data_IF_418739799143
#
_entry.id   IF_418739799143
#
_cell.length_a   1.000
_cell.length_b   1.000
_cell.length_c   1.000
_cell.angle_alpha   90.00
_cell.angle_beta   90.00
_cell.angle_gamma   90.00
#
_symmetry.space_group_name_H-M   'P 1'
#
loop_
_entity.id
_entity.type
_entity.pdbx_description
1 polymer ?
#
# COMPACT_ATOMS: atom_id res chain seq x y z
N UNK A 1 -13.62 -18.34 -3.97
CA UNK A 1 -13.18 -19.39 -4.31
C UNK A 1 -13.67 -20.33 -2.85
N UNK A 2 -14.15 -21.54 -3.55
CA UNK A 2 -14.17 -22.78 -2.52
C UNK A 2 -12.66 -23.42 -2.64
N UNK A 3 -11.87 -23.11 -1.17
CA UNK A 3 -10.80 -23.91 -1.09
C UNK A 3 -10.97 -25.38 -0.45
N UNK A 4 -12.08 -25.99 -0.63
CA UNK A 4 -12.44 -27.10 0.10
C UNK A 4 -12.87 -27.74 -1.21
N UNK A 5 -13.32 -27.54 -2.13
CA UNK A 5 -13.74 -28.30 -4.24
C UNK A 5 -11.89 -28.26 -4.79
N UNK A 6 -11.53 -29.36 -4.86
CA UNK A 6 -10.46 -29.80 -5.12
C UNK A 6 -9.89 -31.54 -4.66
N UNK A 7 -9.09 -31.88 -5.76
CA UNK A 7 -8.54 -33.53 -5.09
C UNK A 7 -7.72 -33.27 -3.73
N UNK A 8 -7.15 -31.92 -3.36
CA UNK A 8 -6.33 -31.90 -1.79
C UNK A 8 -7.42 -31.27 -0.70
N UNK A 9 -8.58 -31.81 -0.59
CA UNK A 9 -9.02 -31.32 -0.09
C UNK A 9 -8.61 -31.52 2.12
N UNK A 10 -8.06 -30.49 1.93
CA UNK A 10 -7.69 -30.17 3.60
C UNK A 10 -8.54 -31.10 4.75
N UNK A 11 -7.71 -31.65 5.64
CA UNK A 11 -8.43 -32.58 6.74
C UNK A 11 -8.46 -31.51 8.00
N UNK A 12 -9.71 -30.36 7.32
CA UNK A 12 -9.93 -29.49 8.38
C UNK A 12 -10.89 -28.94 8.00
N UNK A 13 -12.22 -28.33 8.79
CA UNK A 13 -13.46 -27.27 9.03
C UNK A 13 -13.05 -26.21 8.35
N UNK A 14 -14.02 -25.67 7.28
CA UNK A 14 -14.28 -24.01 6.92
C UNK A 14 -13.55 -23.56 7.92
N UNK A 15 -13.83 -23.69 9.67
CA UNK A 15 -14.14 -22.43 10.08
C UNK A 15 -12.76 -22.76 11.33
N UNK A 16 -11.91 -23.55 11.09
CA UNK A 16 -10.73 -23.56 11.08
C UNK A 16 -9.47 -22.31 9.99
N UNK A 17 -10.16 -22.26 8.82
CA UNK A 17 -9.36 -21.13 8.34
C UNK A 17 -9.92 -20.12 9.09
N UNK A 18 -11.06 -20.30 8.75
CA UNK A 18 -11.61 -18.07 9.26
C UNK A 18 -10.61 -17.78 11.04
N UNK A 19 -10.80 -19.09 11.47
CA UNK A 19 -10.05 -18.57 12.93
C UNK A 19 -8.51 -18.26 12.40
N UNK A 20 -8.10 -19.12 11.83
CA UNK A 20 -6.47 -18.34 11.34
C UNK A 20 -6.71 -17.28 10.58
N UNK A 21 -7.25 -17.10 10.18
CA UNK A 21 -7.29 -15.57 9.42
C UNK A 21 -7.34 -14.63 10.29
N UNK A 22 -8.56 -14.93 11.49
CA UNK A 22 -8.53 -13.90 12.15
C UNK A 22 -7.68 -13.73 13.71
N UNK A 23 -6.38 -14.25 13.46
CA UNK A 23 -5.31 -14.40 14.74
C UNK A 23 -4.94 -13.67 14.43
N UNK A 24 -5.12 -12.44 16.00
CA UNK A 24 -4.49 -11.24 16.35
C UNK A 24 -2.69 -11.35 16.35
N UNK A 25 -2.40 -12.68 16.20
CA UNK A 25 -0.78 -12.41 16.70
C UNK A 25 -0.14 -12.69 15.45
N UNK A 26 -0.50 -13.10 14.45
CA UNK A 26 -0.44 -13.02 12.70
C UNK A 26 0.04 -11.39 12.47
N UNK A 27 0.99 -11.25 12.15
CA UNK A 27 1.33 -10.22 11.48
C UNK A 27 1.68 -10.30 9.77
N UNK A 28 0.58 -9.95 9.14
CA UNK A 28 -0.21 -10.56 7.47
C UNK A 28 0.84 -9.67 6.65
N UNK A 29 1.15 -8.45 7.17
CA UNK A 29 1.93 -7.52 6.37
C UNK A 29 3.32 -7.88 6.05
N UNK A 30 4.14 -8.31 7.41
CA UNK A 30 4.97 -9.58 7.73
C UNK A 30 5.33 -10.87 6.42
N UNK A 31 4.09 -11.77 7.07
CA UNK A 31 4.05 -12.57 5.90
C UNK A 31 4.04 -12.64 4.64
N UNK A 32 2.84 -11.74 3.98
CA UNK A 32 2.90 -11.80 2.42
C UNK A 32 4.42 -10.54 1.72
N UNK A 33 5.00 -9.83 2.51
CA UNK A 33 6.20 -9.18 2.42
C UNK A 33 7.50 -10.55 2.18
N UNK A 34 7.43 -11.34 3.42
CA UNK A 34 8.42 -12.52 3.01
C UNK A 34 8.48 -13.71 1.94
N UNK A 35 6.65 -13.69 2.05
CA UNK A 35 6.58 -14.27 0.65
C UNK A 35 7.01 -14.36 -0.74
N UNK A 36 6.12 -12.63 -0.71
CA UNK A 36 6.49 -12.14 -2.23
C UNK A 36 8.13 -12.07 -2.25
N UNK A 37 8.99 -11.60 -1.02
CA UNK A 37 10.47 -11.05 -1.19
C UNK A 37 11.04 -12.81 -1.51
N UNK A 38 10.91 -13.75 -1.59
CA UNK A 38 10.90 -15.50 -1.87
C UNK A 38 10.85 -15.56 -3.00
N UNK A 39 9.64 -15.43 -3.63
CA UNK A 39 8.75 -15.57 -4.99
C UNK A 39 9.96 -14.41 -5.53
N UNK A 40 10.12 -13.40 -5.71
CA UNK A 40 10.61 -12.25 -6.30
C UNK A 40 12.27 -12.83 -6.50
N UNK A 41 12.94 -13.66 -5.61
CA UNK A 41 14.44 -13.55 -5.22
C UNK A 41 14.55 -15.30 -5.95
N UNK A 42 13.97 -16.21 -5.89
CA UNK A 42 13.84 -17.63 -6.17
C UNK A 42 13.42 -17.74 -7.25
N UNK A 43 12.21 -17.34 -7.69
CA UNK A 43 11.48 -17.70 -9.07
C UNK A 43 11.49 -16.36 -10.66
N UNK A 44 11.66 -15.12 -9.87
CA UNK A 44 11.63 -13.84 -10.95
C UNK A 44 13.04 -13.04 -11.07
N UNK A 45 13.61 -13.39 -10.16
CA UNK A 45 14.81 -12.10 -10.38
C UNK A 45 16.12 -13.25 -11.11
N UNK A 46 16.07 -14.43 -11.13
CA UNK A 46 16.75 -15.21 -12.17
C UNK A 46 16.11 -15.14 -13.63
N UNK A 47 15.40 -14.64 -13.83
CA UNK A 47 14.88 -14.99 -15.32
C UNK A 47 14.74 -13.35 -15.64
N UNK A 48 15.28 -12.10 -14.75
CA UNK A 48 15.32 -10.80 -15.05
C UNK A 48 16.38 -10.24 -16.04
N UNK A 49 16.81 -8.91 -16.45
CA UNK A 49 18.07 -8.57 -17.09
C UNK A 49 18.00 -7.54 -16.66
N UNK A 50 19.94 -7.08 -17.11
CA UNK A 50 20.35 -5.61 -16.21
C UNK A 50 19.65 -4.30 -17.07
N UNK A 51 19.08 -4.48 -18.43
CA UNK A 51 18.17 -3.73 -18.58
C UNK A 51 17.16 -3.13 -18.00
N UNK A 52 16.71 -3.98 -17.27
CA UNK A 52 15.39 -3.94 -16.50
C UNK A 52 15.33 -2.75 -15.48
N UNK A 53 14.84 -1.98 -15.05
CA UNK A 53 14.12 -1.61 -13.73
C UNK A 53 13.44 -2.11 -13.09
N UNK A 54 13.71 -2.23 -12.00
CA UNK A 54 12.92 -2.48 -10.40
C UNK A 54 12.36 -1.65 -10.15
N UNK A 55 11.09 -1.89 -9.65
CA UNK A 55 10.30 -0.41 -9.18
C UNK A 55 9.28 -1.17 -8.33
N UNK A 56 9.17 -0.39 -7.43
CA UNK A 56 7.84 -0.47 -6.17
C UNK A 56 6.45 0.32 -6.71
N UNK A 57 5.39 -0.35 -7.01
CA UNK A 57 4.16 0.64 -6.95
C UNK A 57 3.50 0.73 -6.24
N UNK A 58 2.65 2.17 -5.76
CA UNK A 58 1.86 2.38 -4.58
C UNK A 58 0.66 2.61 -5.37
N UNK A 59 -0.13 2.18 -5.70
CA UNK A 59 -2.05 2.01 -5.37
C UNK A 59 -3.36 1.99 -4.59
N UNK A 60 -3.62 3.10 -4.31
CA UNK A 60 -5.09 2.49 -4.09
C UNK A 60 -6.45 2.03 -4.39
N UNK A 61 -7.22 1.48 -4.06
CA UNK A 61 -8.53 1.32 -4.77
C UNK A 61 -9.79 1.36 -3.98
N UNK A 62 -10.75 1.51 -3.82
CA UNK A 62 -11.81 1.24 -3.12
C UNK A 62 -12.06 -0.45 -2.92
N UNK A 63 -12.45 -0.97 -2.17
CA UNK A 63 -12.76 -2.11 -1.50
C UNK A 63 -14.14 -2.06 -0.64
N UNK A 64 -15.61 -2.01 -2.10
CA UNK A 64 -16.53 -1.58 -1.22
C UNK A 64 -17.29 -2.56 -0.39
N UNK A 65 -18.08 -2.76 0.62
CA UNK A 65 -18.82 -2.77 1.73
C UNK A 65 -20.31 -2.50 2.24
N UNK A 66 -21.12 -2.41 0.66
CA UNK A 66 -22.08 -1.28 1.15
C UNK A 66 -23.13 -2.20 1.73
N UNK A 67 -22.78 -4.00 2.16
CA UNK A 67 -23.83 -4.64 2.56
C UNK A 67 -23.32 -4.82 3.73
N UNK A 68 -22.13 -4.72 4.31
CA UNK A 68 -21.55 -5.16 5.67
C UNK A 68 -22.15 -4.33 6.48
N UNK A 69 -22.58 -5.06 8.09
CA UNK A 69 -22.74 -4.13 9.01
C UNK A 69 -22.11 -3.99 10.51
N UNK A 70 -21.19 -5.20 10.34
CA UNK A 70 -21.02 -6.04 10.97
C UNK A 70 -18.69 -5.65 11.10
N UNK A 71 -18.64 -5.19 10.04
CA UNK A 71 -17.46 -5.05 9.57
C UNK A 71 -16.43 -4.19 10.86
N UNK A 72 -15.23 -4.55 11.61
CA UNK A 72 -14.79 -3.60 12.02
C UNK A 72 -14.08 -2.65 11.37
N UNK A 73 -13.97 -0.94 12.13
CA UNK A 73 -13.15 -0.26 11.21
C UNK A 73 -13.83 -0.02 10.04
N UNK A 74 -15.51 -0.20 9.37
CA UNK A 74 -15.56 0.28 8.41
C UNK A 74 -16.42 1.84 8.17
N UNK A 75 -15.80 2.35 7.34
CA UNK A 75 -15.68 3.47 6.97
C UNK A 75 -16.73 4.32 5.50
N UNK A 76 -17.50 5.62 5.84
CA UNK A 76 -17.65 5.89 4.53
C UNK A 76 -16.25 6.69 4.03
N UNK A 77 -16.08 6.15 2.31
CA UNK A 77 -14.94 6.64 1.80
C UNK A 77 -15.18 6.97 0.23
N UNK A 78 -14.81 8.19 -0.38
CA UNK A 78 -14.95 8.83 -1.31
C UNK A 78 -14.48 7.98 -2.34
N UNK A 79 -15.44 7.44 -3.58
CA UNK A 79 -14.61 6.67 -4.28
C UNK A 79 -14.60 7.84 -5.30
N UNK A 80 -13.41 7.74 -6.15
CA UNK A 80 -13.34 8.83 -6.80
C UNK A 80 -13.34 8.19 -8.60
N UNK A 81 -13.55 7.02 -8.39
CA UNK A 81 -13.91 6.45 -10.19
C UNK A 81 -15.39 6.42 -10.55
N UNK A 82 -16.20 6.78 -8.76
CA UNK A 82 -17.87 6.60 -9.11
C UNK A 82 -18.55 7.90 -8.72
N UNK A 83 -17.36 8.90 -8.60
CA UNK A 83 -17.66 10.31 -7.84
C UNK A 83 -19.02 10.52 -6.65
N UNK A 84 -19.12 9.46 -5.94
CA UNK A 84 -19.48 9.26 -4.43
C UNK A 84 -18.67 8.43 -3.27
N UNK A 85 -19.83 8.51 -2.24
CA UNK A 85 -19.61 7.91 -1.18
C UNK A 85 -19.65 6.87 -0.93
N UNK A 86 -19.19 5.70 -0.79
CA UNK A 86 -19.64 4.64 -0.05
C UNK A 86 -18.85 4.11 0.68
N UNK A 87 -19.74 2.64 1.42
CA UNK A 87 -19.26 1.94 2.58
C UNK A 87 -18.21 1.20 2.53
N UNK A 88 -16.75 1.03 2.93
CA UNK A 88 -15.85 0.47 2.77
C UNK A 88 -14.71 0.96 3.43
N UNK A 89 -13.51 0.55 2.68
CA UNK A 89 -12.55 0.66 2.57
C UNK A 89 -11.68 1.40 1.65
N UNK A 90 -10.24 2.13 1.28
CA UNK A 90 -9.45 1.92 0.85
C UNK A 90 -8.35 0.69 0.93
N UNK A 91 -8.32 0.58 0.01
CA UNK A 91 -7.34 -1.21 -0.11
C UNK A 91 -6.08 -0.49 -0.68
N UNK A 92 -4.85 0.25 0.08
CA UNK A 92 -3.41 0.35 -0.22
C UNK A 92 -2.70 -0.62 -0.84
N UNK A 93 -2.36 -0.49 -1.71
CA UNK A 93 -1.16 -2.18 -2.57
C UNK A 93 -0.29 -1.69 -2.38
N UNK A 94 0.99 -2.56 -2.04
CA UNK A 94 2.60 -2.30 -2.50
C UNK A 94 2.67 -3.58 -3.77
N UNK A 95 2.67 -3.22 -4.96
CA UNK A 95 3.26 -3.95 -5.89
C UNK A 95 4.69 -4.36 -6.27
N UNK A 96 5.36 -4.89 -6.71
CA UNK A 96 6.68 -4.80 -7.44
C UNK A 96 6.78 -5.19 -8.57
N UNK A 97 7.58 -4.70 -9.45
CA UNK A 97 7.54 -5.05 -10.94
C UNK A 97 8.86 -4.97 -11.46
N UNK A 98 9.62 -5.83 -12.36
CA UNK A 98 9.85 -5.52 -13.64
C UNK A 98 10.26 -5.68 -14.57
N UNK A 99 9.18 -4.75 -14.89
CA UNK A 99 8.53 -4.35 -16.17
C UNK A 99 8.08 -5.47 -17.40
N UNK A 100 7.93 -6.44 -16.51
CA UNK A 100 7.48 -8.04 -17.41
C UNK A 100 6.63 -9.03 -16.33
N UNK A 101 7.21 -8.66 -15.28
CA UNK A 101 6.07 -9.38 -13.87
C UNK A 101 5.41 -8.28 -13.44
N UNK A 102 4.85 -8.71 -12.35
CA UNK A 102 3.83 -7.60 -11.23
C UNK A 102 3.72 -9.13 -10.09
N UNK A 103 4.00 -8.78 -8.84
CA UNK A 103 3.78 -9.13 -7.58
C UNK A 103 2.96 -8.05 -6.57
N UNK A 104 2.35 -8.37 -6.40
CA UNK A 104 1.37 -7.71 -5.13
C UNK A 104 2.63 -8.41 -4.01
N UNK A 105 3.15 -6.99 -3.10
CA UNK A 105 3.93 -7.68 -2.11
C UNK A 105 3.10 -7.85 -0.92
N UNK A 106 2.66 -6.80 -0.17
CA UNK A 106 1.63 -5.96 0.68
C UNK A 106 0.73 -5.58 0.57
N UNK A 107 -0.60 -5.57 1.34
CA UNK A 107 -1.28 -4.46 1.31
C UNK A 107 -2.09 -3.84 2.71
N UNK A 108 -2.82 -2.77 2.80
CA UNK A 108 -3.72 -2.46 3.98
C UNK A 108 -4.98 -2.24 3.80
N UNK A 109 -5.78 -2.23 4.43
CA UNK A 109 -7.30 -1.83 4.27
C UNK A 109 -7.58 -0.55 5.21
N UNK A 110 -7.53 1.05 4.60
CA UNK A 110 -7.73 2.02 5.69
C UNK A 110 -8.96 2.33 5.54
N UNK A 111 -9.11 2.74 7.00
CA UNK A 111 -10.24 3.43 7.21
C UNK A 111 -9.74 4.73 7.35
N UNK A 112 -10.75 5.71 8.54
CA UNK A 112 -10.46 6.97 8.79
C UNK A 112 -10.06 7.35 10.32
N UNK A 113 -9.23 8.19 10.64
CA UNK A 113 -8.88 8.81 11.85
C UNK A 113 -10.47 9.80 12.01
N UNK A 114 -11.09 9.99 11.15
CA UNK A 114 -12.18 10.47 11.86
C UNK A 114 -13.32 9.77 12.07
N UNK A 115 -13.38 9.59 13.39
CA UNK A 115 -14.42 9.18 14.05
C UNK A 115 -16.23 9.32 13.56
N UNK A 116 -16.26 10.44 12.80
CA UNK A 116 -17.67 10.82 12.18
C UNK A 116 -17.90 10.12 11.01
N UNK A 117 -16.65 9.89 10.43
CA UNK A 117 -16.91 8.98 9.28
C UNK A 117 -16.82 7.41 9.29
N UNK A 118 -16.46 6.54 10.63
CA UNK A 118 -16.48 5.61 11.01
C UNK A 118 -17.79 4.74 11.17
N UNK A 119 -18.34 3.81 10.21
CA UNK A 119 -19.53 2.98 10.82
C UNK A 119 -19.52 2.35 11.96
N UNK A 120 -18.51 1.92 11.99
CA UNK A 120 -18.37 0.49 13.38
C UNK A 120 -16.68 0.91 13.75
N UNK A 121 -16.64 1.02 15.61
CA UNK A 121 -15.27 1.29 16.11
C UNK A 121 -14.64 -0.30 16.10
N UNK A 122 -13.34 -0.50 15.89
CA UNK A 122 -12.48 -1.53 16.41
C UNK A 122 -12.83 -2.36 17.65
N UNK A 123 -12.38 -3.57 17.38
CA UNK A 123 -12.70 -4.64 18.66
C UNK A 123 -11.48 -4.12 19.87
N UNK A 124 -11.66 -4.41 20.57
CA UNK A 124 -10.53 -3.63 21.75
C UNK A 124 -10.23 -5.39 21.63
N UNK A 125 -8.72 -4.91 21.75
CA UNK A 125 -7.69 -5.97 21.80
C UNK A 125 -6.45 -5.53 22.49
N UNK A 126 -5.65 -6.30 22.89
CA UNK A 126 -4.88 -6.22 23.61
C UNK A 126 -3.55 -4.94 22.72
N UNK A 127 -3.05 -4.15 23.63
CA UNK A 127 -2.31 -3.03 22.57
C UNK A 127 -1.08 -3.69 22.26
N UNK A 128 -0.49 -4.80 22.90
CA UNK A 128 0.89 -5.40 22.60
C UNK A 128 0.43 -6.34 20.99
N UNK A 129 -0.12 -6.60 21.17
CA UNK A 129 -0.41 -7.45 19.64
C UNK A 129 -0.11 -6.87 18.57
N UNK A 130 -0.30 -7.60 17.57
CA UNK A 130 -0.32 -7.89 16.22
C UNK A 130 -1.36 -7.05 15.61
N UNK A 131 -2.59 -7.36 16.32
CA UNK A 131 -3.74 -7.07 16.08
C UNK A 131 -4.30 -5.85 15.50
N UNK A 132 -3.69 -5.01 17.48
CA UNK A 132 -4.11 -3.87 17.60
C UNK A 132 -2.71 -2.85 16.78
N UNK A 133 -1.74 -2.86 16.31
CA UNK A 133 -0.99 -2.70 15.77
C UNK A 133 -1.39 -2.18 13.81
N UNK A 134 -2.47 -2.94 13.92
CA UNK A 134 -2.49 -3.62 12.36
C UNK A 134 -4.04 -2.24 12.12
N UNK A 135 -5.06 -2.71 13.32
CA UNK A 135 -5.87 -1.77 13.49
C UNK A 135 -5.65 -0.08 13.48
N UNK A 136 -4.41 0.39 14.61
CA UNK A 136 -4.20 1.41 14.58
C UNK A 136 -3.31 2.36 12.68
N UNK A 137 -2.71 1.03 12.13
CA UNK A 137 -2.42 1.36 11.08
C UNK A 137 -3.46 1.83 9.90
N UNK A 138 -4.40 0.92 10.30
CA UNK A 138 -5.95 1.22 9.20
C UNK A 138 -6.48 2.46 9.54
N UNK A 139 -6.06 3.15 10.58
CA UNK A 139 -6.74 4.35 10.77
C UNK A 139 -5.82 5.84 10.69
N UNK A 140 -4.69 5.13 10.16
CA UNK A 140 -3.40 6.33 9.66
C UNK A 140 -3.71 6.66 8.34
N UNK A 141 -2.95 8.35 7.70
CA UNK A 141 -3.56 8.71 6.83
C UNK A 141 -2.22 8.02 5.57
N UNK A 142 -3.13 7.77 4.43
CA UNK A 142 -2.54 6.56 3.61
C UNK A 142 -0.95 6.84 3.18
N UNK A 143 -0.42 7.93 3.38
CA UNK A 143 0.71 8.79 3.02
C UNK A 143 1.80 8.24 3.95
N UNK A 144 1.12 7.78 5.50
CA UNK A 144 1.97 7.10 6.52
C UNK A 144 2.30 5.49 6.50
N UNK A 145 0.34 4.90 6.00
CA UNK A 145 0.91 3.60 6.03
C UNK A 145 1.77 3.03 4.56
N UNK A 146 1.20 3.86 3.16
CA UNK A 146 2.52 3.41 2.78
C UNK A 146 4.13 3.49 2.89
N UNK A 147 4.33 4.20 3.59
CA UNK A 147 5.90 4.16 3.85
C UNK A 147 5.97 3.62 4.98
N UNK A 148 4.92 2.59 5.97
CA UNK A 148 5.18 1.40 6.41
C UNK A 148 5.45 0.18 5.78
N UNK A 149 4.28 0.33 4.88
CA UNK A 149 4.65 -0.79 3.69
C UNK A 149 5.61 -0.94 3.22
N UNK A 150 6.52 0.47 2.25
CA UNK A 150 7.58 0.37 2.08
C UNK A 150 8.88 -0.07 2.66
N UNK A 151 8.97 0.35 3.79
CA UNK A 151 9.94 -0.07 4.99
C UNK A 151 9.88 -1.84 5.60
N UNK A 152 8.80 -2.58 5.10
CA UNK A 152 8.26 -3.38 5.26
C UNK A 152 9.36 -4.46 4.55
N UNK A 153 8.78 -3.76 2.75
CA UNK A 153 9.51 -4.41 1.95
C UNK A 153 11.36 -4.41 1.38
N UNK A 154 11.85 -2.97 2.32
CA UNK A 154 13.21 -2.76 2.27
C UNK A 154 13.59 -3.82 3.12
N UNK A 155 13.30 -4.02 4.68
CA UNK A 155 13.76 -4.45 5.62
C UNK A 155 13.34 -6.16 4.63
N UNK A 156 12.98 -6.71 4.10
CA UNK A 156 12.81 -7.68 3.28
C UNK A 156 14.27 -7.92 2.02
N UNK A 157 14.79 -6.82 2.14
CA UNK A 157 15.73 -7.01 1.08
C UNK A 157 15.15 -7.13 -0.43
N UNK A 158 14.04 -6.96 -0.78
CA UNK A 158 13.57 -6.82 -2.20
C UNK A 158 13.86 -5.73 -3.25
N UNK A 159 14.51 -5.95 -4.22
CA UNK A 159 15.10 -4.98 -5.25
C UNK A 159 14.17 -4.07 -5.96
N UNK A 160 14.55 -3.06 -5.48
CA UNK A 160 13.70 -1.71 -6.26
C UNK A 160 14.72 -0.68 -6.00
N UNK A 161 14.77 -0.24 -7.41
CA UNK A 161 15.39 1.25 -7.44
C UNK A 161 14.40 2.47 -7.70
N UNK A 162 13.01 2.23 -7.85
CA UNK A 162 12.00 3.24 -8.26
C UNK A 162 11.06 2.94 -6.82
N UNK A 163 10.27 4.30 -6.92
CA UNK A 163 8.97 3.49 -6.71
C UNK A 163 8.23 4.66 -7.55
N UNK A 164 6.97 3.95 -7.97
CA UNK A 164 5.81 4.78 -8.79
C UNK A 164 4.58 4.80 -7.86
N UNK A 165 4.26 6.40 -8.05
CA UNK A 165 2.60 6.21 -7.29
C UNK A 165 2.12 7.34 -8.14
N UNK A 166 0.72 7.70 -7.91
CA UNK A 166 -0.40 9.16 -8.76
C UNK A 166 0.11 10.38 -7.86
N UNK A 167 -0.21 11.21 -8.37
CA UNK A 167 -0.39 12.92 -7.75
C UNK A 167 -0.94 12.95 -6.09
N UNK A 168 -1.62 11.60 -5.61
CA UNK A 168 -2.20 11.68 -4.64
C UNK A 168 -1.35 11.57 -3.62
N UNK A 169 -0.05 10.72 -3.46
CA UNK A 169 0.82 10.26 -3.05
C UNK A 169 2.25 11.74 -3.15
N UNK A 170 2.18 12.27 -3.87
CA UNK A 170 3.20 13.23 -4.69
C UNK A 170 3.20 14.54 -3.78
N UNK A 171 3.09 14.45 -2.56
CA UNK A 171 3.46 15.58 -1.45
C UNK A 171 5.33 15.72 -1.24
N UNK A 172 5.63 16.74 -1.44
CA UNK A 172 6.98 17.14 -1.33
C UNK A 172 7.51 16.30 0.05
N UNK A 173 6.80 16.48 1.22
CA UNK A 173 7.23 15.74 2.31
C UNK A 173 7.46 13.73 1.97
N UNK A 174 6.59 13.62 1.68
CA UNK A 174 6.21 11.58 1.09
C UNK A 174 7.73 11.86 0.08
N UNK A 175 8.16 12.78 -0.92
CA UNK A 175 8.54 12.40 -1.69
C UNK A 175 10.25 12.22 -1.47
N UNK A 176 10.64 13.40 -0.19
CA UNK A 176 11.25 12.99 0.67
C UNK A 176 11.59 12.13 1.46
N UNK A 177 10.60 11.44 2.31
CA UNK A 177 10.79 10.61 2.96
C UNK A 177 10.88 9.14 2.07
N UNK A 178 10.47 8.52 0.86
CA UNK A 178 10.84 8.06 0.04
C UNK A 178 12.49 8.00 -0.60
N UNK A 179 13.03 9.02 -0.70
CA UNK A 179 14.33 9.64 -1.35
C UNK A 179 14.86 8.80 -0.05
N UNK A 180 14.60 9.34 0.85
CA UNK A 180 16.09 9.06 2.58
C UNK A 180 15.50 7.61 3.12
N UNK A 181 14.43 6.82 2.01
CA UNK A 181 14.81 5.58 2.23
C UNK A 181 15.84 4.83 1.13
N UNK A 182 16.21 5.40 0.26
CA UNK A 182 17.08 5.00 -0.46
C UNK A 182 16.38 4.99 -2.05
N UNK A 183 15.34 5.01 -2.15
CA UNK A 183 15.07 4.81 -3.51
C UNK A 183 14.33 6.31 -4.38
N UNK A 184 14.58 6.30 -5.35
CA UNK A 184 14.39 7.39 -6.48
C UNK A 184 12.68 7.23 -6.64
N UNK A 185 11.91 8.46 -6.69
CA UNK A 185 10.56 8.79 -6.94
C UNK A 185 10.29 8.67 -8.66
N UNK A 186 9.46 8.52 -9.00
CA UNK A 186 8.81 8.62 -10.44
C UNK A 186 7.21 9.18 -9.95
N UNK A 187 6.50 9.96 -9.96
CA UNK A 187 5.54 10.05 -9.60
C UNK A 187 5.35 11.21 -10.56
N UNK A 188 3.31 11.23 -10.81
CA UNK A 188 2.79 12.47 -10.99
C UNK A 188 2.76 13.62 -9.91
N UNK A 189 3.28 14.54 -10.38
CA UNK A 189 3.27 15.80 -9.02
C UNK A 189 2.34 16.82 -10.04
N UNK A 190 1.08 17.27 -8.51
CA UNK A 190 -0.43 18.11 -9.06
C UNK A 190 0.48 19.58 -9.02
N UNK A 191 -0.02 20.10 -10.44
CA UNK A 191 0.51 21.55 -9.89
C UNK A 191 -0.52 22.50 -8.99
N UNK A 192 0.23 23.17 -8.41
CA UNK A 192 -0.36 23.86 -7.14
C UNK A 192 0.50 25.41 -7.25
N UNK A 193 -0.15 26.81 -7.02
CA UNK A 193 0.43 27.60 -7.00
C UNK A 193 1.30 27.87 -5.97
N UNK A 194 1.25 26.77 -4.58
CA UNK A 194 1.56 26.75 -3.11
C UNK A 194 2.87 25.94 -3.12
N UNK A 195 3.11 24.84 -4.32
CA UNK A 195 4.15 23.97 -4.45
C UNK A 195 5.72 24.46 -5.29
N UNK A 196 6.83 24.85 -4.34
CA UNK A 196 7.74 25.05 -4.80
C UNK A 196 9.03 23.71 -4.42
N UNK A 197 9.79 23.89 -5.56
CA UNK A 197 10.88 22.11 -5.55
C UNK A 197 12.30 23.24 -5.58
N UNK A 198 13.13 22.76 -5.13
CA UNK A 198 14.86 22.97 -4.72
C UNK A 198 15.52 22.84 -6.56
N UNK A 199 15.33 23.28 -7.26
CA UNK A 199 15.82 23.17 -8.67
C UNK A 199 17.46 24.18 -8.93
N UNK A 200 18.34 23.52 -8.76
CA UNK A 200 19.53 24.47 -9.38
C UNK A 200 20.10 25.52 -8.12
N UNK A 201 19.50 24.79 -6.54
CA UNK A 201 19.70 26.08 -5.39
C UNK A 201 18.71 26.76 -5.26
N UNK A 202 17.77 27.50 -6.14
CA UNK A 202 16.50 27.97 -6.23
C UNK A 202 15.36 27.45 -6.14
N UNK A 203 14.56 27.97 -5.25
CA UNK A 203 13.20 27.11 -5.03
C UNK A 203 12.15 27.66 -6.42
N UNK A 204 11.81 26.53 -7.40
CA UNK A 204 10.88 26.91 -8.35
C UNK A 204 9.48 26.35 -8.83
N UNK A 205 8.56 26.91 -9.43
CA UNK A 205 7.48 26.16 -9.66
C UNK A 205 7.66 24.70 -10.71
N UNK A 206 6.94 23.63 -10.66
CA UNK A 206 7.08 22.81 -11.49
C UNK A 206 7.50 23.53 -13.14
N UNK A 207 6.05 24.50 -13.36
CA UNK A 207 6.38 25.09 -14.82
C UNK A 207 7.72 26.16 -15.16
N UNK A 208 8.11 26.91 -13.86
CA UNK A 208 9.78 27.27 -14.49
C UNK A 208 10.57 26.19 -14.39
N UNK A 209 10.35 24.83 -13.74
CA UNK A 209 11.62 23.87 -13.72
C UNK A 209 10.94 23.17 -15.40
N UNK A 210 10.08 22.88 -15.89
CA UNK A 210 9.97 22.39 -17.24
C UNK A 210 10.33 23.26 -17.96
N UNK A 211 10.02 24.60 -17.91
CA UNK A 211 10.47 25.55 -18.97
C UNK A 211 11.94 26.06 -19.10
N UNK A 212 12.64 26.14 -18.23
CA UNK A 212 13.99 25.95 -18.14
C UNK A 212 14.83 24.58 -19.04
N UNK A 213 13.97 23.81 -18.95
CA UNK A 213 15.01 22.19 -19.26
C UNK A 213 13.67 21.91 -20.70
N UNK A 214 12.97 22.71 -20.73
CA UNK A 214 12.59 22.40 -22.29
C UNK A 214 13.58 22.79 -23.60
N UNK A 215 14.01 22.02 -24.19
CA UNK A 215 14.83 21.73 -25.16
C UNK A 215 14.11 21.65 -26.48
#
# INVERSE_FOLDING_TARGET
MNLITGRNTPDFAKDTVYRFMKMIQINWIRFTTILSARIIRDAIFPLDSEERANVFIIDDSMFERNRSKKAELLAKVYDHAKHKYLFGFRMLTLGWSDGSSFLPVNSILLSTENRKNRINEATEVDKRTVGYKRRKLSMEKGTQAMLTLLDAARKATIPAKYVLFDSWFSSPSTLHAVKSMGYDVIGMVKKTPKMFFRYNGEDMSLTSIYNKNKK
#
